data_IF_075034293197
#
_entry.id   IF_075034293197
#
_cell.length_a   1.000
_cell.length_b   1.000
_cell.length_c   1.000
_cell.angle_alpha   90.00
_cell.angle_beta   90.00
_cell.angle_gamma   90.00
#
_symmetry.space_group_name_H-M   'P 1'
#
loop_
_entity.id
_entity.type
_entity.pdbx_description
1 polymer ?
#
# COMPACT_ATOMS: atom_id res chain seq x y z
N UNK A 1 -22.29 18.03 48.19
CA UNK A 1 -21.19 18.05 47.95
C UNK A 1 -20.63 19.28 46.45
N UNK A 2 -19.48 19.73 47.21
CA UNK A 2 -19.42 20.77 46.36
C UNK A 2 -18.95 21.48 45.32
N UNK A 3 -19.94 22.35 44.41
CA UNK A 3 -19.41 22.35 43.37
C UNK A 3 -18.35 24.07 44.10
N UNK A 4 -17.27 23.23 42.23
CA UNK A 4 -16.21 24.50 42.37
C UNK A 4 -15.45 24.77 41.12
N UNK A 5 -15.67 25.68 40.80
CA UNK A 5 -15.27 26.59 39.46
C UNK A 5 -13.96 26.61 38.94
N UNK A 6 -13.11 26.19 38.10
CA UNK A 6 -12.52 26.24 37.61
C UNK A 6 -10.81 26.88 37.44
N UNK A 7 -9.82 26.39 36.67
CA UNK A 7 -9.04 27.81 35.55
C UNK A 7 -9.54 27.25 34.18
N UNK A 8 -9.75 28.91 33.60
CA UNK A 8 -10.37 29.04 32.20
C UNK A 8 -9.19 28.63 31.54
N UNK A 9 -8.01 28.14 31.48
CA UNK A 9 -7.26 27.66 30.48
C UNK A 9 -7.26 26.23 30.40
N UNK A 10 -7.87 25.07 30.97
CA UNK A 10 -7.99 23.64 31.62
C UNK A 10 -9.01 23.43 30.34
N UNK A 11 -10.12 24.09 29.97
CA UNK A 11 -11.28 24.04 29.30
C UNK A 11 -10.88 23.84 27.49
N UNK A 12 -10.11 25.10 26.84
CA UNK A 12 -9.37 24.72 25.84
C UNK A 12 -8.51 23.46 25.67
N UNK A 13 -7.98 23.12 26.77
CA UNK A 13 -6.87 22.22 26.64
C UNK A 13 -7.26 20.77 26.38
N UNK A 14 -8.59 20.46 27.48
CA UNK A 14 -9.68 19.12 27.24
C UNK A 14 -10.23 19.15 26.18
N UNK A 15 -10.76 20.56 25.63
CA UNK A 15 -11.14 20.07 24.18
C UNK A 15 -10.66 19.57 22.77
N UNK A 16 -9.30 20.08 23.23
CA UNK A 16 -8.29 19.96 21.81
C UNK A 16 -7.80 18.05 22.44
N UNK A 17 -7.73 17.81 23.71
CA UNK A 17 -7.48 16.58 23.96
C UNK A 17 -8.52 15.62 23.49
N UNK A 18 -9.77 15.82 23.44
CA UNK A 18 -11.06 15.45 23.09
C UNK A 18 -10.97 15.21 21.69
N UNK A 19 -10.69 16.13 21.24
CA UNK A 19 -10.55 16.13 19.29
C UNK A 19 -9.46 15.15 18.90
N UNK A 20 -8.00 15.61 19.88
CA UNK A 20 -7.27 14.40 19.63
C UNK A 20 -7.46 12.74 20.30
N UNK A 21 -7.70 12.52 20.68
CA UNK A 21 -8.10 11.60 20.71
C UNK A 21 -9.71 11.26 20.11
N UNK A 22 -10.31 11.70 19.69
CA UNK A 22 -11.67 11.13 18.57
C UNK A 22 -10.74 10.92 17.08
N UNK A 23 -9.78 11.85 16.79
CA UNK A 23 -8.86 11.40 15.69
C UNK A 23 -7.95 10.27 16.58
N UNK A 24 -7.65 9.93 17.19
CA UNK A 24 -6.99 8.57 17.19
C UNK A 24 -7.70 7.01 17.36
N UNK A 25 -8.81 7.65 17.63
CA UNK A 25 -10.00 6.56 17.04
C UNK A 25 -10.16 6.23 15.80
N UNK A 26 -10.69 7.22 15.21
CA UNK A 26 -10.81 7.23 13.70
C UNK A 26 -9.68 6.79 12.63
N UNK A 27 -8.59 7.11 13.83
CA UNK A 27 -7.06 6.73 12.59
C UNK A 27 -6.36 5.22 13.05
N UNK A 28 -7.55 4.57 14.14
CA UNK A 28 -6.64 3.56 14.14
C UNK A 28 -6.56 2.33 13.29
N UNK A 29 -6.15 2.30 12.56
CA UNK A 29 -5.18 1.06 11.50
C UNK A 29 -4.10 1.61 10.91
N UNK A 30 -2.69 1.45 11.45
CA UNK A 30 -1.47 1.71 10.93
C UNK A 30 -0.58 0.85 10.48
N UNK A 31 -0.85 0.23 11.31
CA UNK A 31 0.74 -0.93 10.68
C UNK A 31 0.10 -2.06 9.90
N UNK A 32 -1.30 -2.73 9.88
CA UNK A 32 -1.22 -3.66 8.66
C UNK A 32 -1.44 -3.36 7.31
N UNK A 33 -1.86 -1.84 6.87
CA UNK A 33 -1.94 -1.38 5.90
C UNK A 33 -0.50 -1.11 5.60
N UNK A 34 0.47 -0.67 5.98
CA UNK A 34 1.58 0.17 5.46
C UNK A 34 2.79 -1.22 5.26
N UNK A 35 2.63 -2.35 5.83
CA UNK A 35 3.22 -3.77 5.91
C UNK A 35 2.98 -4.11 4.21
N UNK A 36 1.45 -4.21 4.33
CA UNK A 36 0.86 -5.02 2.69
C UNK A 36 1.00 -4.13 1.88
N UNK A 37 1.07 -2.41 1.77
CA UNK A 37 1.48 -1.50 0.76
C UNK A 37 3.45 -1.68 0.41
N UNK A 38 3.99 -1.89 1.76
CA UNK A 38 5.53 -2.03 1.54
C UNK A 38 5.62 -3.08 0.23
N UNK A 39 4.88 -4.32 1.23
CA UNK A 39 5.16 -5.94 0.01
C UNK A 39 4.42 -5.49 -1.36
N UNK A 40 3.54 -4.86 -1.64
CA UNK A 40 2.90 -4.72 -3.06
C UNK A 40 4.19 -3.67 -3.34
N UNK A 41 4.65 -2.83 -3.04
CA UNK A 41 5.96 -1.66 -3.55
C UNK A 41 7.06 -2.71 -3.86
N UNK A 42 7.09 -3.43 -3.33
CA UNK A 42 8.38 -3.67 -3.21
C UNK A 42 8.37 -5.01 -4.47
N UNK A 43 6.97 -6.20 -4.27
CA UNK A 43 7.28 -7.23 -5.52
C UNK A 43 6.91 -6.26 -6.96
N UNK A 44 5.86 -5.06 -7.22
CA UNK A 44 5.38 -4.96 -8.03
C UNK A 44 6.65 -4.12 -8.40
N UNK A 45 7.85 -3.35 -7.86
CA UNK A 45 9.03 -2.68 -8.47
C UNK A 45 9.73 -3.72 -9.14
N UNK A 46 10.09 -4.91 -8.95
CA UNK A 46 10.71 -6.12 -8.78
C UNK A 46 10.48 -6.96 -10.02
N UNK A 47 9.03 -7.17 -10.06
CA UNK A 47 8.42 -7.25 -11.19
C UNK A 47 8.39 -6.84 -12.52
N UNK A 48 7.77 -5.02 -12.20
CA UNK A 48 8.16 -4.32 -13.66
C UNK A 48 9.51 -4.12 -14.10
N UNK A 49 10.94 -4.00 -13.00
CA UNK A 49 12.12 -4.13 -13.67
C UNK A 49 12.25 -5.69 -14.43
N UNK A 50 11.72 -6.97 -13.95
CA UNK A 50 11.79 -7.94 -14.87
C UNK A 50 10.90 -7.57 -15.88
N UNK A 51 10.13 -7.08 -16.17
CA UNK A 51 8.88 -6.92 -17.50
C UNK A 51 9.93 -6.20 -18.28
N UNK A 52 10.60 -5.22 -17.84
CA UNK A 52 11.05 -4.30 -18.99
C UNK A 52 12.07 -4.69 -19.57
N UNK A 53 12.91 -5.88 -18.87
CA UNK A 53 14.01 -6.51 -18.89
C UNK A 53 13.90 -7.64 -19.86
N UNK A 54 12.94 -8.07 -20.35
CA UNK A 54 12.15 -8.90 -21.21
C UNK A 54 11.54 -8.54 -22.74
N UNK A 55 12.42 -9.00 -23.60
CA UNK A 55 13.01 -9.05 -25.27
C UNK A 55 11.25 -9.15 -25.29
N UNK A 56 10.21 -10.34 -25.22
CA UNK A 56 9.06 -10.15 -25.77
C UNK A 56 7.92 -9.37 -25.26
N UNK A 57 8.09 -8.66 -23.91
CA UNK A 57 6.93 -7.84 -23.09
C UNK A 57 7.33 -6.49 -23.77
N UNK A 58 8.99 -6.17 -24.27
CA UNK A 58 9.12 -4.95 -24.15
C UNK A 58 8.75 -4.79 -26.20
N UNK A 59 8.99 -6.10 -26.80
CA UNK A 59 8.27 -5.75 -28.41
C UNK A 59 6.38 -6.51 -27.96
N UNK A 60 6.05 -6.69 -27.33
CA UNK A 60 4.47 -6.33 -27.38
C UNK A 60 4.05 -5.47 -26.93
N UNK A 61 4.67 -4.79 -26.07
CA UNK A 61 4.07 -3.46 -25.19
C UNK A 61 4.64 -1.76 -26.03
N UNK A 62 6.03 -1.79 -26.36
CA UNK A 62 6.53 -0.76 -26.57
C UNK A 62 7.26 -0.53 -25.37
N UNK A 63 8.15 0.66 -25.28
CA UNK A 63 9.11 1.37 -24.64
C UNK A 63 8.66 3.06 -24.38
N UNK A 64 8.29 3.56 -22.89
CA UNK A 64 8.29 3.07 -21.69
C UNK A 64 7.21 2.16 -21.29
N UNK A 65 7.57 1.19 -20.44
CA UNK A 65 6.53 0.24 -19.83
C UNK A 65 6.55 0.82 -18.62
N UNK A 66 5.53 1.70 -18.07
CA UNK A 66 4.96 2.07 -16.60
C UNK A 66 3.98 1.09 -15.80
N UNK A 67 3.92 1.15 -14.84
CA UNK A 67 2.94 0.53 -13.83
C UNK A 67 1.38 1.19 -14.10
N UNK A 68 0.16 0.71 -14.09
CA UNK A 68 -0.83 1.02 -14.15
C UNK A 68 -1.49 1.74 -12.91
N UNK A 69 -2.49 1.70 -12.69
CA UNK A 69 -3.03 2.31 -11.13
C UNK A 69 -2.76 1.50 -9.93
N UNK A 70 -2.52 1.78 -9.13
CA UNK A 70 -2.42 0.83 -7.66
C UNK A 70 -3.62 0.03 -7.02
N UNK A 71 -4.64 1.45 -7.19
CA UNK A 71 -6.02 0.41 -7.22
C UNK A 71 -6.24 -1.03 -7.73
N UNK A 72 -5.89 -1.36 -8.84
CA UNK A 72 -6.23 -2.53 -9.56
C UNK A 72 -5.49 -3.28 -9.12
N UNK A 73 -4.50 -3.41 -8.48
CA UNK A 73 -3.98 -4.20 -8.05
C UNK A 73 -3.74 -5.17 -6.73
N UNK A 74 -3.57 -6.30 -6.81
CA UNK A 74 -3.72 -7.46 -5.37
C UNK A 74 -2.51 -8.11 -5.44
N UNK A 75 -2.36 -8.26 -4.13
CA UNK A 75 -1.61 -8.89 -3.22
C UNK A 75 -1.95 -10.13 -2.68
N UNK A 76 -1.53 -11.19 -2.91
CA UNK A 76 -1.76 -12.53 -2.18
C UNK A 76 -0.63 -13.35 -1.35
N UNK A 77 -1.10 -13.20 -0.02
CA UNK A 77 0.22 -13.66 0.20
C UNK A 77 -0.30 -14.99 1.09
N UNK A 78 0.26 -16.26 0.81
CA UNK A 78 -0.18 -17.23 1.56
C UNK A 78 1.24 -17.86 2.68
N UNK A 79 0.58 -19.38 3.65
CA UNK A 79 1.44 -19.86 4.00
C UNK A 79 3.12 -18.79 4.99
N UNK A 80 2.20 -18.48 6.42
CA UNK A 80 3.03 -17.33 7.02
C UNK A 80 4.06 -16.75 6.06
N UNK A 81 3.90 -15.99 5.20
CA UNK A 81 4.94 -15.47 3.83
C UNK A 81 5.80 -15.85 3.41
N UNK A 82 5.72 -16.99 3.31
CA UNK A 82 6.26 -18.01 2.30
C UNK A 82 6.19 -18.05 0.89
N UNK A 83 4.87 -17.17 0.07
CA UNK A 83 4.69 -16.82 -1.09
C UNK A 83 3.67 -15.78 -1.06
N UNK A 84 3.97 -15.04 -2.12
CA UNK A 84 3.80 -13.62 -2.57
C UNK A 84 3.42 -13.62 -3.78
N UNK A 85 1.99 -13.43 -3.90
CA UNK A 85 1.42 -13.08 -5.63
C UNK A 85 0.98 -11.80 -6.12
N UNK A 86 1.25 -10.87 -6.98
CA UNK A 86 1.18 -9.43 -7.09
C UNK A 86 1.32 -9.43 -8.03
N UNK A 87 -0.12 -9.01 -8.70
CA UNK A 87 -1.22 -8.79 -9.86
C UNK A 87 -1.12 -7.13 -10.00
N UNK A 88 -0.06 -6.50 -11.00
CA UNK A 88 -0.58 -4.90 -11.39
C UNK A 88 -0.87 -5.00 -12.91
N UNK A 89 -1.86 -3.83 -13.10
CA UNK A 89 -1.41 -3.43 -15.09
C UNK A 89 -0.91 -2.55 -15.16
N UNK A 90 0.38 -3.18 -16.39
CA UNK A 90 1.21 -2.45 -17.09
C UNK A 90 0.54 -1.81 -18.58
N UNK A 91 1.64 -0.30 -19.00
CA UNK A 91 0.45 0.47 -19.46
C UNK A 91 2.20 0.55 -20.77
N UNK A 92 2.31 0.20 -21.95
CA UNK A 92 2.78 0.82 -22.77
C UNK A 92 2.37 1.57 -24.55
N UNK A 93 3.25 1.84 -25.13
CA UNK A 93 2.84 2.86 -26.30
C UNK A 93 2.13 2.33 -27.01
N UNK A 94 2.19 1.14 -27.41
CA UNK A 94 2.20 -0.53 -28.32
C UNK A 94 0.04 -1.59 -27.60
N UNK A 95 0.69 -1.13 -26.50
CA UNK A 95 -0.70 -2.16 -25.99
C UNK A 95 -0.50 -1.70 -23.88
N UNK A 96 -1.40 -2.32 -23.54
CA UNK A 96 -2.04 -2.73 -21.99
C UNK A 96 -1.66 -4.42 -21.91
N UNK A 97 -1.33 -4.52 -20.66
CA UNK A 97 -1.65 -5.80 -19.95
C UNK A 97 -1.59 -5.88 -18.34
N UNK A 98 -1.39 -7.29 -17.94
CA UNK A 98 -1.76 -7.63 -16.63
C UNK A 98 -0.39 -8.20 -16.02
N UNK A 99 0.34 -7.50 -15.48
CA UNK A 99 1.77 -8.35 -14.42
C UNK A 99 1.22 -9.25 -13.83
N UNK A 100 1.37 -10.43 -13.72
CA UNK A 100 0.99 -11.60 -12.99
C UNK A 100 2.53 -12.27 -12.16
N UNK A 101 2.91 -11.28 -10.87
CA UNK A 101 4.40 -12.10 -10.30
C UNK A 101 3.96 -12.50 -9.02
N UNK A 102 4.73 -14.27 -9.00
CA UNK A 102 4.93 -15.12 -8.05
C UNK A 102 5.93 -15.20 -7.34
N UNK A 103 6.43 -14.73 -6.22
CA UNK A 103 7.82 -14.65 -5.36
C UNK A 103 7.19 -16.04 -4.33
N UNK A 104 8.10 -17.35 -4.36
CA UNK A 104 8.16 -18.21 -3.17
C UNK A 104 9.50 -18.49 -2.66
N UNK A 105 9.41 -17.70 -1.33
CA UNK A 105 10.54 -18.10 -0.46
C UNK A 105 10.53 -19.77 -0.02
N UNK A 106 11.87 -20.38 -0.60
CA UNK A 106 12.35 -22.20 -0.13
C UNK A 106 13.21 -21.55 1.34
N UNK A 107 12.39 -21.97 2.28
CA UNK A 107 13.63 -21.54 3.72
C UNK A 107 14.14 -23.09 3.81
#
# INVERSE_FOLDING_TARGET
>A
VSSSVEPVGKRRFARKAISFILLSVTGGFVLSAVDDFAVYHKCSSKAIEKAINDESIREALGEPITRGAWYNASLAVVNKKSSASCTFPIIGPRGNGILQAKAVSHG
#
